data_IF_214037004180
#
_entry.id   IF_214037004180
#
_cell.length_a   1.000
_cell.length_b   1.000
_cell.length_c   1.000
_cell.angle_alpha   90.00
_cell.angle_beta   90.00
_cell.angle_gamma   90.00
#
_symmetry.space_group_name_H-M   'P 1'
#
loop_
_entity.id
_entity.type
_entity.pdbx_description
1 polymer ?
#
# COMPACT_ATOMS: atom_id res chain seq x y z
N UNK A 1 16.90 28.27 10.51
CA UNK A 1 17.63 27.32 9.94
C UNK A 1 17.88 26.91 8.90
N UNK A 2 18.72 26.74 7.61
CA UNK A 2 19.08 26.08 6.33
C UNK A 2 19.01 24.67 6.42
N UNK A 3 18.22 24.48 5.53
CA UNK A 3 17.81 23.19 5.24
C UNK A 3 19.21 22.19 4.04
N UNK A 4 20.37 21.50 4.71
CA UNK A 4 21.35 20.93 4.30
C UNK A 4 21.56 19.80 4.65
N UNK A 5 22.53 18.66 3.95
CA UNK A 5 22.46 17.29 3.78
C UNK A 5 22.52 17.16 5.43
N UNK A 6 23.47 17.52 6.28
CA UNK A 6 23.57 16.98 7.64
C UNK A 6 22.61 17.32 8.63
N UNK A 7 21.82 18.30 8.72
CA UNK A 7 20.36 18.72 9.10
C UNK A 7 19.27 17.42 8.42
N UNK A 8 19.04 17.54 7.26
CA UNK A 8 18.05 16.54 6.56
C UNK A 8 18.37 14.76 7.15
N UNK A 9 19.85 14.57 7.13
CA UNK A 9 20.22 13.64 7.50
C UNK A 9 19.91 13.04 8.90
N UNK A 10 20.61 14.17 9.93
CA UNK A 10 20.02 14.30 11.50
C UNK A 10 18.71 14.12 11.44
N UNK A 11 17.78 15.29 10.95
CA UNK A 11 16.24 14.99 11.26
C UNK A 11 15.54 13.36 10.66
N UNK A 12 15.96 12.58 9.70
CA UNK A 12 15.57 11.43 9.51
C UNK A 12 15.89 10.50 10.57
N UNK A 13 17.04 10.71 10.89
CA UNK A 13 18.07 9.86 11.75
C UNK A 13 17.15 9.85 13.28
N UNK A 14 16.79 10.83 13.57
CA UNK A 14 15.72 10.62 14.53
C UNK A 14 14.69 10.52 14.71
N UNK A 15 13.62 10.55 13.27
CA UNK A 15 12.68 9.89 12.67
C UNK A 15 12.93 8.40 13.19
N UNK A 16 13.41 8.15 12.18
CA UNK A 16 14.02 6.56 12.27
C UNK A 16 14.15 5.96 13.94
N UNK A 17 14.84 6.33 15.37
CA UNK A 17 14.84 6.51 16.32
C UNK A 17 13.50 6.08 16.36
N UNK A 18 12.47 6.86 16.57
CA UNK A 18 10.95 7.07 17.13
C UNK A 18 10.19 5.75 16.95
N UNK A 19 10.14 5.82 15.35
CA UNK A 19 9.17 4.57 14.68
C UNK A 19 9.85 4.14 13.62
N UNK A 20 10.70 3.23 13.69
CA UNK A 20 11.63 2.70 12.83
C UNK A 20 10.92 2.32 11.53
N UNK A 21 9.70 1.43 11.78
CA UNK A 21 8.22 0.94 10.85
C UNK A 21 8.04 1.97 10.19
N UNK A 22 7.38 3.22 10.86
CA UNK A 22 6.58 4.25 9.86
C UNK A 22 7.34 5.01 9.32
N UNK A 23 8.94 5.07 9.90
CA UNK A 23 9.92 6.08 9.01
C UNK A 23 9.77 4.81 7.43
N UNK A 24 9.84 3.68 7.67
CA UNK A 24 10.37 2.88 6.54
C UNK A 24 9.07 2.89 5.63
N UNK A 25 7.88 2.92 6.25
CA UNK A 25 6.63 2.81 5.01
C UNK A 25 6.35 3.94 4.86
N UNK A 26 6.85 5.28 5.27
CA UNK A 26 7.00 6.63 4.75
C UNK A 26 8.33 6.51 3.37
N UNK A 27 9.43 6.31 3.60
CA UNK A 27 9.96 5.77 2.26
C UNK A 27 9.65 5.01 1.33
N UNK A 28 8.79 3.63 1.61
CA UNK A 28 8.42 2.98 0.55
C UNK A 28 7.02 3.31 -0.36
N UNK A 29 6.18 4.55 0.56
CA UNK A 29 5.32 5.28 0.30
C UNK A 29 5.81 6.15 -1.08
N UNK A 30 6.40 7.27 -0.20
CA UNK A 30 7.04 7.57 -1.78
C UNK A 30 7.71 7.35 -2.91
N UNK A 31 8.85 6.22 -2.76
CA UNK A 31 9.15 5.76 -3.82
C UNK A 31 8.66 4.91 -5.01
N UNK A 32 7.26 4.41 -3.95
CA UNK A 32 6.85 3.43 -4.83
C UNK A 32 5.15 4.14 -5.31
N UNK A 33 4.76 5.19 -4.96
CA UNK A 33 3.96 6.40 -4.57
C UNK A 33 2.48 5.42 -4.46
N UNK A 34 2.38 4.84 -3.30
CA UNK A 34 1.59 3.84 -2.87
C UNK A 34 0.91 4.46 -1.50
N UNK A 35 -0.78 5.32 -1.96
CA UNK A 35 -1.60 5.74 -1.17
C UNK A 35 -2.15 4.71 0.19
N UNK A 36 -2.21 3.71 -0.73
CA UNK A 36 -3.71 2.59 0.27
C UNK A 36 -2.65 1.93 1.35
N UNK A 37 -3.23 2.70 2.51
CA UNK A 37 -2.36 2.18 3.81
C UNK A 37 -2.45 0.39 3.64
N UNK A 38 -3.23 -0.24 3.29
CA UNK A 38 -3.34 -1.88 2.98
C UNK A 38 -2.06 -2.57 2.24
N UNK A 39 -2.06 -1.78 0.75
CA UNK A 39 -1.03 -2.61 0.17
C UNK A 39 0.49 -2.14 0.76
N UNK A 40 0.38 -0.52 1.38
CA UNK A 40 1.69 -0.11 2.28
C UNK A 40 2.35 -0.97 3.35
N UNK A 41 0.92 -1.60 4.16
CA UNK A 41 1.50 -2.57 5.14
C UNK A 41 2.22 -3.71 4.36
N UNK A 42 1.19 -4.74 3.87
CA UNK A 42 1.93 -5.78 3.01
C UNK A 42 3.47 -5.33 2.26
N UNK A 43 3.58 -4.46 1.44
CA UNK A 43 4.71 -4.42 0.61
C UNK A 43 5.91 -4.12 2.03
N UNK A 44 5.54 -3.35 2.76
CA UNK A 44 6.13 -3.51 4.91
C UNK A 44 6.54 -4.58 5.09
N UNK A 45 5.95 -5.82 5.10
CA UNK A 45 6.23 -6.92 5.37
C UNK A 45 6.68 -7.69 4.57
N UNK A 46 6.70 -7.72 3.15
CA UNK A 46 7.82 -8.35 2.28
C UNK A 46 8.91 -8.02 2.33
N UNK A 47 9.07 -6.70 2.23
CA UNK A 47 11.00 -5.76 2.61
C UNK A 47 11.16 -5.92 3.72
N UNK A 48 10.54 -6.37 4.90
CA UNK A 48 10.70 -6.82 6.50
C UNK A 48 11.50 -8.35 6.16
N UNK A 49 10.66 -9.14 5.72
CA UNK A 49 10.85 -10.99 5.07
C UNK A 49 12.05 -11.03 4.37
N UNK A 50 12.78 -10.28 3.34
CA UNK A 50 13.30 -10.30 2.68
C UNK A 50 14.54 -9.90 2.96
N UNK A 51 15.88 -10.69 3.03
CA UNK A 51 17.20 -9.76 3.57
C UNK A 51 17.61 -9.25 2.62
N UNK A 52 17.68 -9.76 1.20
CA UNK A 52 18.27 -8.77 -0.09
C UNK A 52 17.39 -7.47 -0.78
N UNK A 53 16.20 -7.59 -0.11
CA UNK A 53 15.24 -6.49 -1.00
C UNK A 53 16.39 -5.00 -0.62
N UNK A 54 16.40 -4.42 -1.70
CA UNK A 54 16.79 -3.21 -1.16
C UNK A 54 15.43 -1.91 -1.43
N UNK A 55 15.49 -0.75 -1.12
CA UNK A 55 14.38 0.00 -1.12
C UNK A 55 14.25 0.34 -2.70
N UNK A 56 14.87 0.53 -3.28
CA UNK A 56 15.10 1.24 -4.49
C UNK A 56 15.08 -0.29 -5.66
N UNK A 57 14.41 -0.91 -5.68
CA UNK A 57 14.58 -2.27 -6.55
C UNK A 57 13.21 -2.11 -7.66
N UNK A 58 13.45 -2.35 -8.68
CA UNK A 58 12.22 -2.88 -9.76
C UNK A 58 11.62 -4.00 -9.56
N UNK A 59 11.98 -4.99 -8.55
CA UNK A 59 11.26 -6.28 -7.73
C UNK A 59 10.42 -5.79 -6.99
N UNK A 60 10.40 -4.52 -6.09
CA UNK A 60 9.36 -3.93 -5.34
C UNK A 60 8.23 -2.94 -5.93
N UNK A 61 8.93 -3.01 -7.40
CA UNK A 61 7.96 -2.23 -8.22
C UNK A 61 7.25 -2.98 -8.65
N UNK A 62 7.70 -4.30 -8.92
CA UNK A 62 6.53 -5.18 -9.95
C UNK A 62 5.84 -5.94 -8.74
N UNK A 63 6.12 -5.87 -7.23
CA UNK A 63 5.47 -6.24 -6.61
C UNK A 63 4.05 -5.17 -5.85
N UNK A 64 4.44 -4.38 -6.31
CA UNK A 64 3.16 -3.11 -5.60
C UNK A 64 2.45 -3.37 -6.75
N UNK A 65 2.59 -3.34 -8.30
CA UNK A 65 1.54 -3.50 -9.39
C UNK A 65 0.67 -4.73 -9.03
N UNK A 66 1.54 -6.12 -9.09
CA UNK A 66 0.82 -6.80 -9.15
C UNK A 66 -0.44 -6.67 -7.48
N UNK A 67 -0.25 -6.69 -6.61
CA UNK A 67 -1.26 -5.78 -5.13
C UNK A 67 -2.33 -5.15 -5.88
N UNK A 68 -2.21 -4.02 -6.39
CA UNK A 68 -3.04 -3.10 -7.33
C UNK A 68 -3.82 -4.03 -8.24
N UNK A 69 -3.34 -4.87 -8.95
CA UNK A 69 -4.11 -5.61 -9.74
C UNK A 69 -4.92 -6.48 -8.86
N UNK A 70 -4.55 -6.61 -7.77
CA UNK A 70 -5.14 -7.84 -6.65
C UNK A 70 -6.88 -7.30 -6.27
N UNK A 71 -6.47 -6.35 -5.67
CA UNK A 71 -7.17 -5.08 -5.50
C UNK A 71 -8.33 -4.77 -6.25
N UNK A 72 -8.40 -4.51 -7.51
CA UNK A 72 -8.71 -4.38 -8.47
C UNK A 72 -9.89 -5.55 -9.39
N UNK A 73 -9.17 -6.65 -8.80
CA UNK A 73 -9.75 -7.72 -9.11
C UNK A 73 -10.83 -8.09 -8.32
N UNK A 74 -10.54 -8.06 -6.90
CA UNK A 74 -11.62 -8.51 -5.84
C UNK A 74 -12.63 -6.91 -6.17
N UNK A 75 -12.36 -6.08 -6.22
CA UNK A 75 -13.39 -5.44 -6.03
C UNK A 75 -14.03 -5.31 -7.32
N UNK A 76 -14.00 -5.69 -8.62
CA UNK A 76 -14.54 -5.86 -9.76
C UNK A 76 -15.27 -7.33 -9.53
N UNK A 77 -14.66 -8.47 -8.60
CA UNK A 77 -15.25 -10.10 -8.37
C UNK A 77 -16.94 -9.16 -7.59
N UNK A 78 -16.56 -8.77 -6.58
CA UNK A 78 -17.44 -7.88 -5.26
C UNK A 78 -18.49 -7.14 -6.03
N UNK A 79 -18.42 -6.40 -7.04
CA UNK A 79 -19.48 -5.48 -7.86
C UNK A 79 -20.48 -6.57 -8.90
N UNK A 80 -19.41 -7.46 -9.09
CA UNK A 80 -20.45 -8.33 -10.20
C UNK A 80 -21.18 -9.00 -8.93
N UNK A 81 -20.94 -9.60 -8.16
CA UNK A 81 -21.61 -10.42 -6.67
C UNK A 81 -22.72 -9.57 -6.77
N UNK A 82 -22.67 -7.91 -6.13
CA UNK A 82 -23.89 -7.36 -6.23
C UNK A 82 -24.69 -7.13 -7.47
N UNK A 83 -24.50 -6.81 -8.24
CA UNK A 83 -25.07 -6.76 -9.49
C UNK A 83 -26.15 -8.13 -10.01
N UNK A 84 -25.24 -9.12 -9.32
CA UNK A 84 -26.31 -10.59 -10.40
C UNK A 84 -26.87 -10.74 -9.08
N UNK A 85 -26.79 -10.40 -7.35
CA UNK A 85 -28.25 -10.51 -6.65
C UNK A 85 -29.28 -10.01 -7.16
N UNK A 86 -30.00 -10.99 -7.89
CA UNK A 86 -31.64 -10.74 -7.98
C UNK A 86 -32.17 -9.61 -6.67
N UNK A 87 -32.66 -8.85 -7.13
CA UNK A 87 -33.48 -7.75 -6.03
C UNK A 87 -34.92 -8.58 -5.61
N UNK A 88 -34.93 -9.40 -5.45
CA UNK A 88 -36.10 -10.02 -4.83
C UNK A 88 -36.71 -9.72 -3.50
N UNK A 89 -36.38 -8.17 -3.35
CA UNK A 89 -37.44 -7.30 -2.39
C UNK A 89 -37.94 -6.18 -3.51
N UNK A 90 -37.81 -6.24 -4.49
CA UNK A 90 -38.42 -5.45 -5.38
C UNK A 90 -39.54 -6.04 -5.74
N UNK A 91 -39.59 -7.12 -6.92
CA UNK A 91 -40.49 -7.67 -7.20
C UNK A 91 -41.74 -7.84 -6.71
N UNK A 92 -41.97 -8.31 -5.00
CA UNK A 92 -42.93 -8.37 -4.23
C UNK A 92 -43.87 -7.17 -3.93
N UNK A 93 -43.11 -5.95 -4.53
CA UNK A 93 -43.93 -4.84 -4.13
C UNK A 93 -44.84 -4.77 -5.63
N UNK A 94 -45.00 -4.96 -6.44
CA UNK A 94 -45.55 -5.29 -7.40
C UNK A 94 -46.38 -6.83 -8.14
N UNK A 95 -47.54 -7.37 -7.06
CA UNK A 95 -48.15 -8.15 -7.25
C UNK A 95 -49.25 -8.19 -5.99
#
# INVERSE_FOLDING_TARGET
>A
MAWNFDTMKEALSEMEKVDYQEFIKAFLSLELSISNRTILNQVYQDYMDEDDLSLISDELRVKVDSYQDEVQADMTDILEKLYLVPNKALILLWI
#
